data_IF_940146492766
#
_entry.id   IF_940146492766
#
_cell.length_a   1.000
_cell.length_b   1.000
_cell.length_c   1.000
_cell.angle_alpha   90.00
_cell.angle_beta   90.00
_cell.angle_gamma   90.00
#
_symmetry.space_group_name_H-M   'P 1'
#
loop_
_entity.id
_entity.type
_entity.pdbx_description
1 polymer ?
#
# COMPACT_ATOMS: atom_id res chain seq x y z
N UNK A 1 22.82 10.35 4.58
CA UNK A 1 22.28 10.19 6.32
C UNK A 1 22.31 8.68 6.38
N UNK A 2 21.82 7.36 5.80
CA UNK A 2 22.47 6.39 5.98
C UNK A 2 23.55 5.82 6.12
N UNK A 3 24.90 6.45 5.60
CA UNK A 3 26.48 6.21 6.19
C UNK A 3 26.32 6.75 7.46
N UNK A 4 26.36 7.66 8.12
CA UNK A 4 26.17 8.41 9.45
C UNK A 4 26.06 7.62 10.08
N UNK A 5 24.72 7.28 10.25
CA UNK A 5 23.59 6.36 11.20
C UNK A 5 24.61 4.94 11.52
N UNK A 6 24.95 4.32 10.02
CA UNK A 6 25.33 2.66 10.18
C UNK A 6 27.11 2.95 10.96
N UNK A 7 27.57 4.11 10.93
CA UNK A 7 29.07 4.87 11.62
C UNK A 7 28.63 4.92 12.92
N UNK A 8 27.73 5.61 13.04
CA UNK A 8 27.12 5.98 14.74
C UNK A 8 27.17 4.43 15.38
N UNK A 9 26.22 3.79 14.77
CA UNK A 9 25.81 2.55 15.50
C UNK A 9 27.34 1.71 15.59
N UNK A 10 28.10 1.01 14.73
CA UNK A 10 29.05 0.51 14.71
C UNK A 10 30.40 1.29 15.93
N UNK A 11 30.69 2.65 16.00
CA UNK A 11 30.90 3.04 16.96
C UNK A 11 30.86 2.92 18.62
N UNK A 12 29.35 3.17 18.70
CA UNK A 12 28.56 2.54 19.66
C UNK A 12 29.39 0.93 20.12
N UNK A 13 28.86 0.22 19.06
CA UNK A 13 29.75 -1.33 19.40
C UNK A 13 30.98 -1.61 19.86
N UNK A 14 31.80 -0.69 18.70
CA UNK A 14 33.25 -0.63 19.39
C UNK A 14 33.18 0.01 20.48
N UNK A 15 32.87 0.76 21.05
CA UNK A 15 32.71 1.26 22.63
C UNK A 15 32.55 0.48 23.67
N UNK A 16 31.39 -0.13 23.01
CA UNK A 16 30.83 -1.28 24.50
C UNK A 16 31.82 -2.46 24.22
N UNK A 17 32.15 -2.98 23.41
CA UNK A 17 33.10 -4.00 23.25
C UNK A 17 34.43 -3.50 24.00
N UNK A 18 34.62 -2.53 23.69
CA UNK A 18 36.73 -1.99 24.58
C UNK A 18 36.18 -1.24 26.02
N UNK A 19 34.60 -1.48 26.38
CA UNK A 19 34.32 -1.36 27.68
C UNK A 19 34.86 -2.57 28.18
N UNK A 20 34.57 -3.98 27.93
CA UNK A 20 34.92 -5.23 28.30
C UNK A 20 36.21 -5.32 29.38
N UNK A 21 36.20 -6.12 30.14
CA UNK A 21 37.54 -6.63 30.70
C UNK A 21 38.63 -6.63 29.70
N UNK A 22 40.20 -6.90 29.79
CA UNK A 22 40.77 -7.14 28.48
C UNK A 22 40.86 -8.78 28.69
N UNK A 23 40.69 -10.22 29.14
CA UNK A 23 40.30 -11.52 29.45
C UNK A 23 39.43 -11.13 28.51
N UNK A 24 38.10 -10.44 28.56
CA UNK A 24 37.02 -10.83 27.55
C UNK A 24 37.18 -10.70 26.04
N UNK A 25 37.83 -9.14 26.17
CA UNK A 25 38.28 -8.96 24.62
C UNK A 25 39.12 -9.69 24.29
N UNK A 26 40.33 -10.44 24.81
CA UNK A 26 40.75 -11.26 24.38
C UNK A 26 40.20 -12.92 24.07
N UNK A 27 39.16 -12.94 24.21
CA UNK A 27 38.38 -14.04 23.89
C UNK A 27 38.02 -14.05 22.51
N UNK A 28 37.83 -12.61 22.08
CA UNK A 28 37.05 -12.48 21.15
C UNK A 28 37.67 -11.78 20.14
N UNK A 29 38.75 -12.01 19.29
CA UNK A 29 40.15 -11.22 18.78
C UNK A 29 39.47 -10.20 17.80
N UNK A 30 38.54 -11.41 16.73
CA UNK A 30 37.94 -11.60 15.92
C UNK A 30 36.90 -10.33 15.85
N UNK A 31 36.23 -9.81 16.51
CA UNK A 31 35.09 -8.50 16.48
C UNK A 31 35.32 -7.27 16.56
N UNK A 32 36.45 -6.49 16.76
CA UNK A 32 37.03 -4.92 16.08
C UNK A 32 36.46 -5.26 14.29
N UNK A 33 37.89 -6.42 14.01
CA UNK A 33 37.98 -6.35 12.47
C UNK A 33 36.81 -6.70 12.00
N UNK A 34 36.01 -7.33 12.20
CA UNK A 34 34.45 -7.43 11.79
C UNK A 34 33.92 -6.19 12.03
N UNK A 35 33.85 -5.25 12.79
CA UNK A 35 32.99 -3.76 12.94
C UNK A 35 33.56 -3.24 11.75
N UNK A 36 34.92 -3.17 11.72
CA UNK A 36 35.68 -2.71 11.02
C UNK A 36 34.96 -3.14 9.28
N UNK A 37 34.75 -4.04 8.99
CA UNK A 37 34.50 -4.57 7.88
C UNK A 37 32.84 -4.20 7.86
N UNK A 38 32.22 -3.82 8.53
CA UNK A 38 30.46 -3.47 8.72
C UNK A 38 30.61 -2.16 8.41
N UNK A 39 31.70 -1.45 8.41
CA UNK A 39 31.98 0.04 7.81
C UNK A 39 32.44 -0.11 6.51
N UNK A 40 33.05 -0.38 5.91
CA UNK A 40 33.50 -0.55 4.35
C UNK A 40 32.05 -0.97 3.75
N UNK A 41 31.84 -2.19 4.36
CA UNK A 41 30.28 -2.61 3.31
C UNK A 41 28.98 -1.25 3.46
N UNK A 42 29.21 -0.56 4.37
CA UNK A 42 28.05 0.49 4.98
C UNK A 42 28.44 1.42 3.90
N UNK A 43 29.80 1.80 3.41
CA UNK A 43 30.72 2.63 2.59
C UNK A 43 30.16 2.40 1.17
N UNK A 44 30.08 1.32 0.93
CA UNK A 44 29.57 0.76 -0.42
C UNK A 44 28.08 0.47 -0.68
N UNK A 45 27.48 0.52 0.26
CA UNK A 45 25.69 0.80 0.02
C UNK A 45 25.65 2.27 0.16
N UNK A 46 26.15 2.85 0.27
CA UNK A 46 26.08 4.57 0.38
C UNK A 46 26.29 4.60 -0.46
N UNK A 47 27.34 4.14 -1.57
CA UNK A 47 27.65 4.51 -3.32
C UNK A 47 26.40 3.96 -3.76
N UNK A 48 26.02 2.70 -3.50
CA UNK A 48 24.71 2.52 -4.45
C UNK A 48 23.74 3.46 -4.26
N UNK A 49 23.63 3.74 -3.00
CA UNK A 49 21.83 4.90 -2.53
C UNK A 49 22.82 6.14 -3.48
N UNK A 50 23.35 6.61 -3.66
CA UNK A 50 23.80 8.15 -3.83
C UNK A 50 23.42 7.95 -5.52
N UNK A 51 24.09 6.27 -6.22
CA UNK A 51 23.51 5.96 -7.51
C UNK A 51 22.08 6.26 -7.82
N UNK A 52 21.57 5.66 -6.77
CA UNK A 52 19.90 5.61 -7.04
C UNK A 52 19.30 6.95 -6.82
N UNK A 53 19.78 7.90 -5.79
CA UNK A 53 19.46 9.32 -5.83
C UNK A 53 19.70 10.05 -7.70
N UNK A 54 20.80 9.90 -7.57
CA UNK A 54 21.50 10.63 -8.90
C UNK A 54 20.72 10.22 -10.31
N UNK A 55 20.80 8.57 -10.66
CA UNK A 55 19.70 8.09 -11.39
C UNK A 55 18.37 8.81 -11.31
N UNK A 56 17.59 9.30 -9.99
CA UNK A 56 16.45 9.57 -9.99
C UNK A 56 15.76 10.66 -10.20
N UNK A 57 17.03 11.85 -9.59
CA UNK A 57 16.53 12.97 -10.34
C UNK A 57 16.12 13.23 -12.01
N UNK A 58 17.20 12.89 -12.47
CA UNK A 58 16.77 12.90 -14.14
C UNK A 58 15.83 12.30 -14.69
N UNK A 59 14.64 10.93 -13.95
CA UNK A 59 13.67 10.82 -14.68
C UNK A 59 12.60 11.60 -14.78
N UNK A 60 12.18 11.23 -16.51
CA UNK A 60 11.43 12.35 -16.38
C UNK A 60 9.89 12.28 -16.13
N UNK A 61 9.81 11.40 -14.97
CA UNK A 61 8.49 11.25 -13.81
C UNK A 61 8.72 12.60 -12.77
N UNK A 62 10.17 12.89 -12.47
CA UNK A 62 10.70 13.47 -11.72
C UNK A 62 10.85 14.93 -12.27
N UNK A 63 10.51 15.25 -13.39
CA UNK A 63 11.05 16.76 -13.59
C UNK A 63 10.20 17.81 -12.93
N UNK A 64 9.23 17.80 -12.08
CA UNK A 64 8.16 18.19 -11.98
C UNK A 64 8.47 18.88 -10.34
N UNK A 65 9.39 18.16 -9.73
CA UNK A 65 10.51 18.31 -8.46
C UNK A 65 11.53 18.95 -8.69
N UNK A 66 12.25 18.87 -10.07
CA UNK A 66 13.40 19.53 -10.27
C UNK A 66 13.18 20.63 -10.82
N UNK A 67 12.64 21.97 -10.97
CA UNK A 67 12.80 22.88 -12.23
C UNK A 67 12.37 23.20 -13.31
N UNK A 68 11.02 23.03 -13.70
CA UNK A 68 10.72 24.08 -15.46
C UNK A 68 12.04 23.88 -16.14
N UNK A 69 11.89 22.51 -17.10
CA UNK A 69 11.66 22.78 -18.68
C UNK A 69 11.26 21.82 -19.23
N UNK A 70 9.96 21.82 -19.93
CA UNK A 70 9.03 21.35 -20.71
C UNK A 70 9.57 20.18 -22.27
N UNK A 71 8.92 19.26 -22.21
CA UNK A 71 8.79 18.40 -23.78
C UNK A 71 7.85 17.53 -23.77
N UNK A 72 7.03 17.43 -24.97
CA UNK A 72 6.55 16.45 -24.73
C UNK A 72 6.42 15.20 -25.68
N UNK A 73 6.02 13.80 -25.28
CA UNK A 73 5.60 13.15 -26.34
C UNK A 73 4.86 11.84 -26.04
N UNK A 74 3.99 11.50 -27.31
CA UNK A 74 3.23 10.14 -26.99
C UNK A 74 3.49 9.24 -26.88
N UNK A 75 2.98 8.14 -26.36
CA UNK A 75 3.31 6.86 -26.97
C UNK A 75 2.07 6.30 -26.32
N UNK A 76 2.02 5.08 -26.82
CA UNK A 76 0.51 4.16 -27.29
C UNK A 76 1.38 2.61 -26.18
N UNK A 77 0.46 2.92 -25.12
CA UNK A 77 0.12 1.95 -24.26
C UNK A 77 -0.40 0.21 -24.26
N UNK A 78 0.08 -0.46 -24.24
CA UNK A 78 -0.33 -1.54 -23.63
C UNK A 78 -0.75 -1.39 -22.22
N UNK A 79 -1.67 -2.03 -22.08
CA UNK A 79 -2.63 -1.77 -20.45
C UNK A 79 -1.63 -2.95 -19.19
N UNK A 80 -0.47 -2.51 -19.25
CA UNK A 80 0.15 -3.21 -17.96
C UNK A 80 0.83 -1.82 -17.31
N UNK A 81 0.15 -1.55 -15.72
CA UNK A 81 0.31 -0.81 -14.80
C UNK A 81 1.28 -1.43 -13.56
N UNK A 82 2.30 -1.08 -13.54
CA UNK A 82 2.76 -1.63 -12.15
C UNK A 82 2.82 -0.21 -11.11
N UNK A 83 2.54 -0.76 -9.79
CA UNK A 83 2.33 -0.10 -8.62
C UNK A 83 3.03 -0.13 -7.62
N UNK A 84 4.27 0.82 -7.52
CA UNK A 84 4.98 0.76 -6.13
C UNK A 84 4.64 1.71 -5.27
N UNK A 85 4.24 1.50 -3.61
CA UNK A 85 4.09 2.28 -2.88
C UNK A 85 3.64 1.79 -1.57
N UNK A 86 4.21 2.57 -0.04
CA UNK A 86 3.30 1.99 0.59
C UNK A 86 2.50 3.17 1.05
N UNK A 87 2.04 4.20 0.41
CA UNK A 87 0.95 5.27 0.29
C UNK A 87 0.25 5.23 -0.43
N UNK A 88 -0.66 3.56 -0.73
CA UNK A 88 -0.93 3.34 -2.02
C UNK A 88 -2.56 3.58 -2.03
N UNK A 89 -3.07 4.39 -0.90
CA UNK A 89 -4.46 5.16 -0.96
C UNK A 89 -4.09 6.27 -2.12
N UNK A 90 -3.25 7.07 -2.57
CA UNK A 90 -2.77 8.13 -3.16
C UNK A 90 -2.44 7.36 -4.52
N UNK A 91 -2.41 6.36 -4.63
CA UNK A 91 -2.09 6.21 -6.47
C UNK A 91 -3.42 5.16 -6.40
N UNK A 92 -3.78 4.39 -6.09
CA UNK A 92 -5.13 3.47 -6.55
C UNK A 92 -6.66 3.98 -6.78
N UNK A 93 -6.71 5.77 -6.29
CA UNK A 93 -7.43 6.26 -6.48
C UNK A 93 -7.55 7.10 -7.98
N UNK A 94 -6.02 7.04 -8.66
CA UNK A 94 -5.35 7.67 -9.87
C UNK A 94 -6.34 6.88 -11.00
N UNK A 95 -6.43 5.55 -10.26
CA UNK A 95 -7.80 5.12 -11.56
C UNK A 95 -8.48 5.48 -11.13
N UNK A 96 -9.27 6.52 -11.92
CA UNK A 96 -10.56 7.06 -11.96
C UNK A 96 -11.15 6.36 -13.47
N UNK A 97 -10.14 5.14 -14.09
CA UNK A 97 -11.11 4.69 -15.11
C UNK A 97 -11.56 3.25 -14.80
N UNK A 98 -13.08 3.49 -15.16
CA UNK A 98 -13.78 2.31 -14.53
C UNK A 98 -13.51 1.07 -15.53
N UNK A 99 -13.45 -0.12 -15.14
CA UNK A 99 -13.62 -1.19 -16.64
C UNK A 99 -12.53 -1.61 -17.03
N UNK A 100 -11.49 -1.14 -17.17
CA UNK A 100 -9.99 -1.47 -17.60
C UNK A 100 -9.64 -2.42 -18.10
N UNK A 101 -9.46 -2.90 -16.36
CA UNK A 101 -8.29 -4.13 -16.41
C UNK A 101 -8.68 -5.53 -16.60
N UNK A 102 -8.17 -6.39 -17.48
CA UNK A 102 -8.69 -7.64 -17.75
C UNK A 102 -8.19 -8.63 -16.19
N UNK A 103 -7.18 -8.19 -15.84
CA UNK A 103 -6.34 -8.65 -14.44
C UNK A 103 -6.10 -7.69 -13.52
N UNK A 104 -6.24 -7.83 -12.26
CA UNK A 104 -5.17 -7.49 -10.88
C UNK A 104 -4.83 -8.60 -10.45
N UNK A 105 -3.26 -8.46 -9.85
CA UNK A 105 -2.51 -9.51 -9.35
C UNK A 105 -1.95 -8.29 -8.01
N UNK A 106 -2.15 -9.17 -6.89
CA UNK A 106 -1.74 -8.42 -5.36
C UNK A 106 -1.28 -9.19 -4.90
N UNK A 107 0.18 -8.76 -4.15
CA UNK A 107 0.92 -9.66 -3.53
C UNK A 107 1.81 -9.17 -2.62
N UNK A 108 1.42 -9.56 -1.09
CA UNK A 108 1.80 -8.88 0.09
C UNK A 108 1.37 -7.14 0.04
N UNK A 109 0.49 -6.83 -0.25
CA UNK A 109 -0.30 -5.84 -0.72
C UNK A 109 -1.46 -5.10 -0.06
N UNK A 110 -2.72 -6.08 0.16
CA UNK A 110 -3.93 -5.81 0.60
C UNK A 110 -4.05 -5.31 2.19
N UNK A 111 -2.63 -5.58 2.94
CA UNK A 111 -3.10 -5.38 4.67
C UNK A 111 -2.19 -4.05 4.21
N UNK A 112 -1.80 -3.31 3.11
CA UNK A 112 -0.80 -1.78 3.36
C UNK A 112 -2.25 -0.96 3.28
N UNK A 113 -3.17 -1.30 3.09
CA UNK A 113 -4.67 -0.47 2.95
C UNK A 113 -4.76 -0.08 4.33
N UNK A 114 -5.04 1.76 4.37
CA UNK A 114 -5.89 2.10 5.80
C UNK A 114 -6.88 1.47 6.20
N UNK A 115 -7.72 1.20 5.02
CA UNK A 115 -9.40 0.58 4.46
C UNK A 115 -9.25 -0.34 3.71
N UNK A 116 -9.22 -1.63 4.19
CA UNK A 116 -8.88 -2.92 2.93
C UNK A 116 -10.42 -3.03 2.29
N UNK A 117 -10.93 -2.30 2.34
CA UNK A 117 -12.53 -2.94 1.87
C UNK A 117 -12.38 -1.51 0.76
N UNK A 118 -11.70 -0.31 0.62
CA UNK A 118 -11.68 0.84 -0.33
C UNK A 118 -10.86 -0.09 -1.61
N UNK A 119 -9.66 -0.84 -1.10
CA UNK A 119 -9.04 -1.91 -2.42
C UNK A 119 -10.12 -2.90 -2.95
N UNK A 120 -10.81 -3.76 -1.89
CA UNK A 120 -11.78 -4.72 -2.22
C UNK A 120 -12.74 -3.51 -3.90
N UNK A 121 -12.90 -2.32 -3.04
CA UNK A 121 -14.04 -1.40 -3.99
C UNK A 121 -13.37 -0.92 -5.36
N UNK A 122 -12.65 -0.78 -5.14
CA UNK A 122 -11.47 0.00 -5.94
C UNK A 122 -11.09 -1.12 -6.90
N UNK A 123 -10.34 -2.25 -6.83
CA UNK A 123 -10.49 -3.33 -7.61
C UNK A 123 -11.31 -4.08 -8.31
N UNK A 124 -12.70 -4.21 -7.46
CA UNK A 124 -13.92 -4.22 -8.38
C UNK A 124 -14.01 -3.22 -9.25
N UNK A 125 -14.21 -1.85 -9.26
CA UNK A 125 -14.43 -1.02 -9.89
C UNK A 125 -13.63 -0.78 -11.55
N UNK A 126 -12.43 -1.04 -11.55
CA UNK A 126 -11.37 -1.10 -12.17
C UNK A 126 -11.24 -2.49 -13.47
N UNK A 127 -11.72 -3.56 -12.55
CA UNK A 127 -11.70 -4.90 -13.35
C UNK A 127 -13.15 -4.70 -14.17
N UNK A 128 -12.76 -5.35 -15.60
CA UNK A 128 -13.80 -5.56 -16.88
C UNK A 128 -14.79 -6.45 -16.06
N UNK A 129 -15.93 -6.63 -16.56
CA UNK A 129 -16.84 -7.91 -16.54
C UNK A 129 -16.17 -9.16 -16.98
N UNK A 130 -16.05 -10.21 -16.30
CA UNK A 130 -15.16 -11.27 -16.51
C UNK A 130 -13.88 -11.27 -16.23
N UNK A 131 -13.23 -9.93 -15.88
CA UNK A 131 -12.23 -9.77 -15.29
C UNK A 131 -11.50 -10.86 -13.89
N UNK A 132 -10.55 -10.23 -13.59
CA UNK A 132 -9.54 -11.36 -12.34
C UNK A 132 -8.96 -10.77 -11.34
N UNK A 133 -8.99 -11.08 -10.09
CA UNK A 133 -8.62 -10.51 -9.42
C UNK A 133 -7.66 -12.03 -8.35
N UNK A 134 -6.58 -11.82 -8.49
CA UNK A 134 -5.38 -12.73 -7.94
C UNK A 134 -4.90 -12.30 -6.74
N UNK A 135 -4.74 -12.82 -5.86
CA UNK A 135 -4.07 -12.38 -4.71
C UNK A 135 -2.71 -13.55 -3.94
N UNK A 136 -2.14 -12.68 -3.21
CA UNK A 136 -0.92 -13.87 -2.36
C UNK A 136 0.04 -13.00 -1.43
N UNK A 137 -1.02 -13.48 -0.39
CA UNK A 137 -0.02 -12.55 0.99
C UNK A 137 -1.06 -12.79 2.06
N UNK A 138 -0.18 -12.21 3.17
CA UNK A 138 -0.85 -12.46 4.40
C UNK A 138 -1.55 -11.38 4.68
N UNK A 139 -2.08 -11.05 6.10
CA UNK A 139 -2.65 -10.16 6.40
C UNK A 139 -2.55 -9.17 7.78
N UNK A 140 -0.58 -8.99 7.32
CA UNK A 140 0.15 -7.70 8.39
C UNK A 140 -0.22 -6.39 8.24
N UNK A 141 -1.80 -5.82 9.12
CA UNK A 141 -1.39 -4.34 8.54
C UNK A 141 -0.85 -3.69 8.99
N UNK A 142 -0.29 -2.69 8.04
CA UNK A 142 0.82 -2.02 7.60
C UNK A 142 0.82 -0.53 9.33
N UNK A 143 -0.63 -0.33 9.27
CA UNK A 143 -0.66 0.87 10.41
C UNK A 143 -1.44 0.32 11.77
N UNK A 144 -0.88 -0.70 11.76
CA UNK A 144 -1.81 -1.77 13.15
C UNK A 144 -0.22 -0.58 14.66
N UNK A 145 -1.09 -0.28 15.29
CA UNK A 145 -0.43 0.27 16.27
C UNK A 145 0.54 1.61 16.12
N UNK A 146 -0.21 2.24 15.02
CA UNK A 146 0.28 3.81 14.67
C UNK A 146 -0.68 4.70 15.33
N UNK A 147 -0.32 5.63 16.08
CA UNK A 147 -0.92 6.57 16.82
C UNK A 147 -1.12 7.74 15.78
N UNK A 148 -2.61 7.55 15.83
CA UNK A 148 -3.61 8.99 14.45
C UNK A 148 -3.46 8.60 12.93
N UNK A 149 -3.11 7.70 12.65
CA UNK A 149 -3.20 6.60 11.85
C UNK A 149 -4.50 5.81 11.92
N UNK A 150 -5.29 6.03 10.66
CA UNK A 150 -6.57 5.05 10.70
C UNK A 150 -6.31 3.44 10.09
N UNK A 151 -6.63 2.16 10.75
CA UNK A 151 -6.32 0.58 10.66
C UNK A 151 -7.65 0.15 10.60
N UNK A 152 -7.73 -0.11 9.63
CA UNK A 152 -9.05 -1.11 9.67
C UNK A 152 -8.91 -2.58 9.38
N UNK A 153 -8.46 -3.06 10.39
CA UNK A 153 -8.14 -4.77 10.91
C UNK A 153 -9.06 -5.80 10.77
N UNK A 154 -9.27 -6.66 9.39
CA UNK A 154 -10.20 -7.61 9.34
C UNK A 154 -9.65 -9.04 9.37
N UNK A 155 -10.27 -9.75 9.60
CA UNK A 155 -9.69 -11.15 9.38
C UNK A 155 -10.24 -11.81 8.01
N UNK A 156 -9.42 -12.62 7.71
CA UNK A 156 -9.51 -13.30 6.02
C UNK A 156 -11.20 -13.30 5.65
N UNK A 157 -11.37 -14.10 6.91
CA UNK A 157 -12.93 -14.66 6.77
C UNK A 157 -14.19 -13.57 6.25
N UNK A 158 -13.34 -12.05 6.81
CA UNK A 158 -14.28 -10.77 7.00
C UNK A 158 -13.99 -10.52 5.80
N UNK A 159 -12.53 -10.20 5.43
CA UNK A 159 -12.06 -10.32 3.93
C UNK A 159 -12.96 -10.58 2.69
N UNK A 160 -13.08 -12.16 2.93
CA UNK A 160 -13.59 -13.25 2.09
C UNK A 160 -14.99 -12.85 2.36
N UNK A 161 -15.59 -13.01 3.13
CA UNK A 161 -17.16 -12.29 3.13
C UNK A 161 -17.52 -11.21 2.18
N UNK A 162 -16.33 -9.82 2.49
CA UNK A 162 -17.20 -8.70 1.79
C UNK A 162 -16.92 -9.04 0.72
N UNK A 163 -15.74 -9.36 -0.24
CA UNK A 163 -15.15 -10.04 -2.04
C UNK A 163 -16.39 -10.98 -2.02
N UNK A 164 -17.08 -11.68 -1.77
CA UNK A 164 -18.34 -12.46 -1.89
C UNK A 164 -19.53 -11.33 -2.14
N UNK A 165 -19.98 -10.90 -0.75
CA UNK A 165 -21.13 -10.12 -0.68
C UNK A 165 -21.09 -8.68 -2.29
N UNK A 166 -19.86 -8.50 -2.46
CA UNK A 166 -19.71 -7.68 -3.43
C UNK A 166 -19.62 -8.08 -4.78
N UNK A 167 -19.89 -9.30 -5.11
CA UNK A 167 -20.16 -10.32 -6.41
C UNK A 167 -18.79 -10.66 -7.16
N UNK A 168 -18.05 -10.98 -6.25
CA UNK A 168 -16.91 -11.99 -7.05
C UNK A 168 -16.92 -13.10 -6.64
N UNK A 169 -17.06 -14.08 -7.69
CA UNK A 169 -16.99 -15.62 -7.70
C UNK A 169 -15.71 -15.54 -7.46
N UNK A 170 -15.22 -16.70 -6.40
CA UNK A 170 -14.04 -17.26 -5.62
C UNK A 170 -13.63 -18.29 -6.97
N UNK A 171 -13.06 -18.74 -7.48
CA UNK A 171 -12.54 -19.71 -8.52
C UNK A 171 -11.27 -20.91 -8.12
N UNK A 172 -10.37 -20.07 -7.02
CA UNK A 172 -9.46 -20.87 -6.19
C UNK A 172 -9.40 -20.09 -5.02
N UNK A 173 -8.87 -21.06 -4.26
CA UNK A 173 -8.66 -20.13 -2.59
C UNK A 173 -7.41 -22.09 -2.12
N UNK A 174 -7.12 -21.39 -1.68
CA UNK A 174 -5.96 -21.78 -1.08
C UNK A 174 -5.15 -21.02 0.23
N UNK A 175 -5.45 -21.67 1.34
CA UNK A 175 -5.08 -20.74 2.88
C UNK A 175 -3.83 -21.92 3.10
N UNK A 176 -3.43 -20.87 3.74
CA UNK A 176 -2.15 -21.85 4.53
C UNK A 176 -0.93 -22.19 3.44
N UNK A 177 -0.75 -21.00 2.58
CA UNK A 177 0.58 -20.84 1.26
C UNK A 177 1.80 -20.31 2.34
N UNK A 178 2.95 -21.36 2.64
CA UNK A 178 4.13 -20.75 3.56
C UNK A 178 4.80 -20.02 2.59
N UNK A 179 5.58 -18.73 2.96
CA UNK A 179 6.86 -17.85 2.45
C UNK A 179 6.80 -17.10 3.46
N UNK A 180 8.25 -16.80 2.98
CA UNK A 180 9.11 -15.43 3.90
C UNK A 180 9.23 -14.25 2.71
N UNK A 181 9.66 -13.03 3.59
CA UNK A 181 9.58 -12.20 2.89
C UNK A 181 10.91 -11.28 3.43
N UNK A 182 11.63 -11.02 2.45
CA UNK A 182 12.94 -10.69 2.24
C UNK A 182 14.09 -11.40 3.53
N UNK A 183 14.24 -12.26 3.83
CA UNK A 183 14.49 -13.42 4.84
C UNK A 183 16.26 -13.24 4.31
N UNK A 184 16.74 -13.94 5.59
CA UNK A 184 18.14 -13.89 5.62
C UNK A 184 18.52 -15.79 6.04
N UNK A 185 18.76 -16.22 4.91
CA UNK A 185 19.10 -17.87 5.34
C UNK A 185 19.50 -17.95 6.77
N UNK A 186 20.74 -17.13 7.09
CA UNK A 186 21.62 -17.44 7.80
C UNK A 186 21.41 -16.84 9.44
N UNK A 187 19.92 -16.33 9.33
CA UNK A 187 19.64 -15.60 10.99
C UNK A 187 19.01 -17.07 11.57
N UNK A 188 19.72 -16.26 12.79
CA UNK A 188 18.79 -17.77 14.14
C UNK A 188 17.27 -17.21 14.03
N UNK A 189 16.22 -16.36 13.74
CA UNK A 189 15.48 -15.74 13.88
C UNK A 189 14.98 -15.90 12.31
N UNK A 190 13.86 -16.25 11.74
CA UNK A 190 13.00 -16.50 10.79
C UNK A 190 11.68 -15.82 11.05
N UNK A 191 10.99 -15.29 9.88
CA UNK A 191 9.58 -14.90 9.86
C UNK A 191 8.84 -16.06 8.87
N UNK A 192 7.85 -16.25 9.33
CA UNK A 192 7.35 -17.40 8.01
C UNK A 192 5.95 -16.64 8.36
N UNK A 193 5.58 -16.68 6.89
CA UNK A 193 4.04 -15.97 6.81
C UNK A 193 3.21 -17.19 5.79
N UNK A 194 1.85 -17.13 6.53
CA UNK A 194 0.94 -18.62 6.46
C UNK A 194 -0.30 -17.44 5.15
N UNK A 195 0.38 -16.99 4.38
CA UNK A 195 -0.54 -16.39 3.31
C UNK A 195 -1.48 -17.44 2.67
N UNK A 196 -2.95 -16.26 2.50
CA UNK A 196 -3.95 -16.69 1.31
C UNK A 196 -3.90 -16.34 0.20
N UNK A 197 -3.60 -17.44 -0.73
CA UNK A 197 -4.40 -17.23 -2.24
C UNK A 197 -5.35 -17.57 -2.64
N UNK A 198 -5.53 -16.45 -3.64
CA UNK A 198 -7.15 -16.72 -4.40
C UNK A 198 -7.23 -16.04 -5.59
N UNK A 199 -8.39 -17.04 -6.54
CA UNK A 199 -8.22 -16.29 -7.69
C UNK A 199 -9.88 -16.16 -7.34
N UNK A 200 -10.11 -14.45 -7.91
CA UNK A 200 -11.75 -14.57 -7.98
C UNK A 200 -11.82 -13.36 -9.09
N UNK A 201 -13.06 -13.76 -9.58
CA UNK A 201 -13.55 -13.29 -10.82
C UNK A 201 -14.45 -12.20 -10.77
N UNK A 202 -15.00 -11.16 -11.69
CA UNK A 202 -15.72 -10.51 -11.74
C UNK A 202 -16.62 -11.11 -12.72
N UNK A 203 -18.12 -11.37 -12.49
CA UNK A 203 -19.17 -11.71 -12.91
C UNK A 203 -19.34 -11.08 -15.07
N UNK A 204 -19.46 -11.52 -15.67
CA UNK A 204 -19.60 -11.40 -17.15
C UNK A 204 -20.99 -10.29 -17.35
N UNK A 205 -21.95 -11.06 -16.73
CA UNK A 205 -23.10 -10.53 -16.60
C UNK A 205 -23.41 -10.10 -15.44
N UNK A 206 -23.50 -9.13 -14.65
CA UNK A 206 -24.18 -7.93 -13.71
C UNK A 206 -25.85 -8.23 -14.09
N UNK A 207 -26.52 -9.09 -12.91
CA UNK A 207 -28.11 -8.84 -13.33
C UNK A 207 -28.12 -8.47 -12.23
N UNK A 208 -28.30 -7.18 -13.03
CA UNK A 208 -29.25 -5.56 -12.10
C UNK A 208 -30.60 -6.45 -11.57
N UNK A 209 -30.75 -6.65 -10.71
CA UNK A 209 -31.99 -7.32 -9.83
C UNK A 209 -32.10 -5.67 -9.50
N UNK A 210 -32.70 -4.26 -10.25
CA UNK A 210 -33.22 -3.76 -10.24
C UNK A 210 -34.47 -3.67 -9.46
N UNK A 211 -35.03 -3.62 -8.36
CA UNK A 211 -35.91 -3.12 -7.87
C UNK A 211 -35.50 -1.57 -7.39
N UNK A 212 -36.32 -0.60 -8.54
CA UNK A 212 -36.02 0.23 -8.48
C UNK A 212 -38.05 0.78 -7.87
N UNK A 213 -37.88 0.88 -6.41
CA UNK A 213 -38.76 1.38 -5.53
C UNK A 213 -38.85 2.80 -6.72
N UNK A 214 -40.13 2.71 -7.23
CA UNK A 214 -40.80 3.79 -7.96
C UNK A 214 -41.87 3.98 -7.20
N UNK A 215 -41.27 4.76 -6.03
CA UNK A 215 -41.95 5.52 -5.06
C UNK A 215 -42.16 7.04 -5.63
N UNK A 216 -43.14 7.51 -6.68
CA UNK A 216 -43.18 8.85 -7.01
C UNK A 216 -43.73 9.70 -5.80
N UNK A 217 -42.43 10.44 -5.44
CA UNK A 217 -42.88 11.54 -4.41
C UNK A 217 -42.08 12.97 -5.26
N UNK A 218 -43.28 13.35 -6.20
CA UNK A 218 -43.48 14.69 -6.84
C UNK A 218 -42.73 15.82 -5.55
N UNK A 219 -42.13 16.89 -6.07
CA UNK A 219 -41.16 17.44 -5.08
C UNK A 219 -42.24 19.11 -5.58
N UNK A 220 -43.01 19.52 -4.12
CA UNK A 220 -43.79 20.60 -4.25
C UNK A 220 -43.10 21.70 -5.20
N UNK A 221 -43.40 22.98 -5.37
CA UNK A 221 -43.49 24.22 -5.60
C UNK A 221 -43.06 24.97 -4.54
N UNK A 222 -41.28 26.11 -5.31
CA UNK A 222 -41.00 27.19 -3.80
C UNK A 222 -42.14 27.41 -3.62
N UNK A 223 -42.40 28.04 -1.94
CA UNK A 223 -42.97 28.81 -1.18
C UNK A 223 -42.72 30.62 -1.93
N UNK A 224 -43.15 31.29 -2.35
CA UNK A 224 -43.06 32.66 -2.58
C UNK A 224 -43.23 33.35 -1.04
N UNK A 225 -42.45 34.08 -0.53
CA UNK A 225 -42.69 34.47 0.22
C UNK A 225 -43.20 36.28 0.72
N UNK A 226 -44.11 35.96 0.80
CA UNK A 226 -45.23 37.78 0.49
C UNK A 226 -45.19 38.21 2.08
N UNK A 227 -43.82 39.39 1.84
CA UNK A 227 -44.05 40.88 2.51
C UNK A 227 -45.54 41.16 3.07
N UNK A 228 -45.75 41.54 4.30
CA UNK A 228 -46.72 42.29 4.95
C UNK A 228 -45.87 43.06 6.37
N UNK A 229 -45.63 44.24 5.48
CA UNK A 229 -45.83 45.52 6.72
C UNK A 229 -47.30 45.69 6.63
N UNK A 230 -48.18 46.51 7.51
CA UNK A 230 -47.60 47.57 8.91
C UNK A 230 -48.90 47.65 9.60
N UNK A 231 -48.81 48.45 10.57
CA UNK A 231 -49.77 49.14 11.36
C UNK A 231 -50.74 48.48 12.42
N UNK A 232 -50.76 48.57 13.60
CA UNK A 232 -51.31 49.62 14.57
C UNK A 232 -52.84 49.15 14.85
N UNK A 233 -52.71 48.74 16.37
CA UNK A 233 -54.08 49.99 17.29
C UNK A 233 -53.62 49.05 18.51
N UNK A 234 -53.70 50.07 19.27
CA UNK A 234 -54.09 50.52 20.97
C UNK A 234 -55.25 49.38 20.98
N UNK A 235 -55.21 48.69 22.38
CA UNK A 235 -55.82 49.58 23.79
C UNK A 235 -55.48 48.20 24.72
#
# INVERSE_FOLDING_TARGET
FYRVHVQEQVTRAERQFLSLSQKHQNLLPGVLPKLSRVRQCAEHNQEILEAIVHNSLHMFENVEYGNRVGLDSNQSHTHYAHIENQNCMGTLWRFTLTRVWDCVATCFFIDTAHNIMEYVDTIWKILKPGGVWINLGPLLYHFENMVNELSIELSYEDVRTAIIKLGFLIEVEKESMQTTYTENDRSMLRYIYDCVFFVARKPKELHFNGREDEQQHSCPPAAKSSRRESSDRLT
#
